data_IF_617240023432
#
_entry.id   IF_617240023432
#
_cell.length_a   1.000
_cell.length_b   1.000
_cell.length_c   1.000
_cell.angle_alpha   90.00
_cell.angle_beta   90.00
_cell.angle_gamma   90.00
#
_symmetry.space_group_name_H-M   'P 1'
#
loop_
_entity.id
_entity.type
_entity.pdbx_description
1 polymer ?
#
# COMPACT_ATOMS: atom_id res chain seq x y z
N UNK A 1 -0.59 -4.75 8.41
CA UNK A 1 -0.55 -4.54 6.67
C UNK A 1 -1.99 -5.65 6.26
N UNK A 2 -2.80 -4.96 6.08
CA UNK A 2 -3.91 -5.38 5.32
C UNK A 2 -3.71 -6.73 4.64
N UNK A 3 -2.67 -7.15 4.30
CA UNK A 3 -2.19 -8.67 2.87
C UNK A 3 -1.90 -9.52 3.92
N UNK A 4 -1.09 -8.98 5.17
CA UNK A 4 -1.08 -10.03 5.92
C UNK A 4 -1.62 -11.48 6.41
N UNK A 5 -2.83 -11.24 6.37
CA UNK A 5 -3.83 -12.67 6.43
C UNK A 5 -3.58 -13.55 4.94
N UNK A 6 -3.52 -13.08 4.21
CA UNK A 6 -2.89 -13.81 2.91
C UNK A 6 -1.93 -14.42 2.58
N UNK A 7 -0.69 -13.53 3.08
CA UNK A 7 0.58 -14.65 2.97
C UNK A 7 1.01 -15.26 4.36
N UNK A 8 0.11 -15.11 5.31
CA UNK A 8 -0.28 -16.51 6.44
C UNK A 8 -0.74 -17.73 5.64
N UNK A 9 -1.71 -17.92 4.53
CA UNK A 9 -2.87 -18.16 4.11
C UNK A 9 -2.16 -18.60 2.93
N UNK A 10 -1.61 -18.35 2.40
CA UNK A 10 -0.84 -18.24 1.21
C UNK A 10 0.19 -17.56 0.62
N UNK A 11 1.44 -18.18 0.75
CA UNK A 11 2.88 -17.39 0.30
C UNK A 11 2.64 -16.78 -0.54
N UNK A 12 2.60 -15.16 0.03
CA UNK A 12 2.95 -14.06 -1.20
C UNK A 12 4.31 -14.46 -1.50
N UNK A 13 4.51 -14.02 -2.64
CA UNK A 13 5.92 -13.95 -3.52
C UNK A 13 6.49 -12.56 -4.04
N UNK A 14 5.51 -11.48 -4.59
CA UNK A 14 5.90 -10.52 -5.01
C UNK A 14 4.25 -9.57 -4.26
N UNK A 15 4.70 -8.34 -3.84
CA UNK A 15 3.80 -6.80 -3.27
C UNK A 15 3.68 -6.03 -4.35
N UNK A 16 3.02 -5.62 -5.19
CA UNK A 16 3.02 -4.09 -5.68
C UNK A 16 2.12 -3.38 -4.54
N UNK A 17 2.60 -2.17 -3.86
CA UNK A 17 1.79 -1.25 -3.13
C UNK A 17 1.95 -0.15 -3.51
N UNK A 18 0.60 0.67 -4.13
CA UNK A 18 0.32 1.54 -4.07
C UNK A 18 -0.41 2.53 -2.66
N UNK A 19 0.57 3.71 -2.15
CA UNK A 19 -0.37 3.80 -0.72
C UNK A 19 -1.01 5.87 -0.77
N UNK A 20 -1.92 5.92 -0.54
CA UNK A 20 -2.52 7.25 -0.47
C UNK A 20 -2.96 7.50 1.05
N UNK A 21 -1.93 8.15 1.27
CA UNK A 21 -1.58 8.70 2.75
C UNK A 21 -2.10 9.89 3.29
N UNK A 22 -3.31 10.31 4.02
CA UNK A 22 -3.69 11.02 4.75
C UNK A 22 -2.55 11.66 5.48
N UNK A 23 -2.89 13.79 5.35
CA UNK A 23 -2.49 14.40 5.96
C UNK A 23 -1.87 14.56 7.53
N UNK A 24 -3.13 13.58 8.38
CA UNK A 24 -2.10 13.45 9.54
C UNK A 24 -1.44 12.54 9.73
N UNK A 25 -0.86 12.07 8.85
CA UNK A 25 0.43 11.69 9.23
C UNK A 25 1.44 12.36 9.08
N UNK A 26 1.52 13.59 8.52
CA UNK A 26 2.64 14.72 8.40
C UNK A 26 3.14 15.54 9.39
N UNK A 27 1.94 15.31 10.77
CA UNK A 27 1.85 15.84 12.17
C UNK A 27 0.13 17.04 11.72
N UNK A 28 -0.02 17.55 12.97
CA UNK A 28 -1.25 18.67 13.25
C UNK A 28 -0.89 19.85 12.57
N UNK A 29 0.34 20.15 12.01
CA UNK A 29 0.39 21.90 11.11
C UNK A 29 0.16 21.81 10.06
N UNK A 30 -0.24 19.81 9.40
CA UNK A 30 -0.37 19.86 8.03
C UNK A 30 -1.97 19.89 8.10
N UNK A 31 -2.73 19.29 9.31
CA UNK A 31 -4.12 19.12 9.54
C UNK A 31 -4.84 20.46 9.85
N UNK A 32 -3.72 21.57 10.30
CA UNK A 32 -4.29 23.10 10.50
C UNK A 32 -4.29 24.17 9.07
N UNK A 33 -3.30 23.49 8.36
CA UNK A 33 -2.87 23.89 6.99
C UNK A 33 -3.94 23.80 5.63
N UNK A 34 -4.97 22.37 5.52
CA UNK A 34 -5.82 22.62 4.49
C UNK A 34 -7.16 23.65 4.73
N UNK A 35 -7.52 23.88 5.28
CA UNK A 35 -8.27 25.48 5.53
C UNK A 35 -8.03 26.55 5.83
N UNK A 36 -6.39 26.98 5.54
CA UNK A 36 -5.82 28.44 5.68
C UNK A 36 -4.20 28.19 4.80
N UNK A 37 -4.20 27.37 3.82
CA UNK A 37 -3.61 27.32 2.91
C UNK A 37 -3.90 26.59 1.54
N UNK A 38 -4.57 28.14 0.97
CA UNK A 38 -5.13 27.35 -0.03
C UNK A 38 -4.33 27.45 -0.91
N UNK A 39 -3.55 26.41 -1.63
CA UNK A 39 -3.74 26.21 -2.88
C UNK A 39 -2.37 24.69 -3.28
N UNK A 40 -1.47 24.50 -2.30
CA UNK A 40 -0.31 23.44 -2.90
C UNK A 40 -0.40 22.36 -2.45
N UNK A 41 -1.05 22.04 -1.49
CA UNK A 41 -1.59 20.35 -1.30
C UNK A 41 -3.35 20.44 -1.68
N UNK A 42 -4.33 20.77 -1.02
CA UNK A 42 -5.63 20.43 -1.60
C UNK A 42 -6.31 20.05 -2.92
N UNK A 43 -5.00 20.24 -3.80
CA UNK A 43 -5.45 20.09 -5.28
C UNK A 43 -4.50 19.19 -5.82
N UNK A 44 -3.62 18.93 -4.95
CA UNK A 44 -1.83 18.08 -5.07
C UNK A 44 -1.72 16.80 -4.22
N UNK A 45 -0.98 16.11 -5.39
CA UNK A 45 -0.41 14.66 -5.03
C UNK A 45 1.45 14.92 -4.68
N UNK A 46 1.95 14.48 -3.57
CA UNK A 46 3.34 14.03 -3.27
C UNK A 46 3.63 12.95 -2.86
N UNK A 47 4.87 12.58 -3.40
CA UNK A 47 5.37 11.50 -2.99
C UNK A 47 6.11 11.45 -1.61
N UNK A 48 5.99 12.54 -0.57
CA UNK A 48 6.81 12.83 0.90
C UNK A 48 7.79 13.51 0.58
N UNK A 49 8.02 14.88 1.49
CA UNK A 49 8.95 15.48 1.86
C UNK A 49 10.16 14.57 2.34
N UNK A 50 10.54 13.32 2.18
CA UNK A 50 11.90 12.44 2.31
C UNK A 50 13.03 12.41 1.36
N UNK A 51 14.17 11.77 1.91
CA UNK A 51 15.31 11.58 1.44
C UNK A 51 14.55 10.74 0.48
N UNK A 52 15.77 10.78 -0.55
CA UNK A 52 15.47 9.63 -1.78
C UNK A 52 17.20 9.20 -2.06
N UNK A 53 16.57 7.79 -1.68
CA UNK A 53 18.34 7.04 -1.93
C UNK A 53 18.57 6.78 -2.73
N UNK A 54 20.18 6.20 -3.01
CA UNK A 54 20.66 5.75 -4.25
C UNK A 54 19.96 4.69 -5.22
N UNK A 55 18.81 3.77 -4.74
CA UNK A 55 17.94 2.87 -5.29
C UNK A 55 16.79 3.82 -5.94
N UNK A 56 17.02 5.05 -5.80
CA UNK A 56 15.36 5.64 -6.21
C UNK A 56 14.40 5.72 -5.12
N UNK A 57 14.37 5.17 -4.39
CA UNK A 57 13.19 4.92 -3.25
C UNK A 57 13.09 5.97 -2.30
N UNK A 58 12.33 6.52 -2.07
CA UNK A 58 12.14 7.68 -0.86
C UNK A 58 12.05 6.76 0.58
N UNK A 59 12.68 7.32 1.45
CA UNK A 59 12.58 6.90 3.00
C UNK A 59 11.01 6.74 3.78
N UNK A 60 10.17 7.08 3.03
CA UNK A 60 8.74 6.26 3.51
C UNK A 60 8.26 5.06 2.86
N UNK A 61 8.75 4.33 1.31
CA UNK A 61 8.65 3.67 0.01
C UNK A 61 9.50 2.18 1.28
N UNK A 62 10.79 2.56 1.53
CA UNK A 62 11.85 1.49 1.87
C UNK A 62 11.39 1.72 3.20
N UNK A 63 9.92 2.04 4.34
CA UNK A 63 9.87 1.62 5.41
C UNK A 63 9.19 0.34 5.17
N UNK A 64 8.18 0.82 4.27
CA UNK A 64 7.23 0.08 3.92
C UNK A 64 7.85 -1.70 3.19
N UNK A 65 8.77 -1.34 2.68
CA UNK A 65 9.41 -2.72 2.04
C UNK A 65 10.13 -3.40 3.33
N UNK A 66 11.00 -2.67 4.24
CA UNK A 66 11.25 -2.84 5.46
C UNK A 66 10.66 -3.60 6.26
N UNK A 67 9.43 -2.97 6.48
CA UNK A 67 8.58 -3.25 7.56
C UNK A 67 7.90 -4.11 7.22
N UNK A 68 7.68 -4.71 5.97
CA UNK A 68 6.66 -5.72 5.45
C UNK A 68 7.67 -7.07 5.41
N UNK A 69 9.10 -6.98 5.18
CA UNK A 69 9.89 -8.13 5.69
C UNK A 69 9.74 -8.38 7.14
N UNK A 70 10.45 -7.21 7.73
CA UNK A 70 10.28 -7.95 9.19
C UNK A 70 9.11 -8.21 9.67
N UNK A 71 7.95 -7.64 9.35
CA UNK A 71 6.74 -8.51 9.81
C UNK A 71 6.29 -9.50 9.48
N UNK A 72 6.53 -9.95 8.35
CA UNK A 72 6.33 -11.45 7.50
C UNK A 72 7.39 -12.23 8.19
N UNK A 73 8.68 -11.84 8.60
CA UNK A 73 9.77 -12.96 8.96
C UNK A 73 9.96 -13.43 7.65
N UNK A 74 9.94 -12.93 6.30
CA UNK A 74 9.85 -13.05 5.03
C UNK A 74 11.42 -12.18 4.39
N UNK A 75 12.76 -12.19 3.84
CA UNK A 75 13.63 -11.45 3.32
C UNK A 75 13.41 -11.87 2.11
N UNK A 76 12.95 -12.68 1.73
CA UNK A 76 12.55 -13.26 0.27
C UNK A 76 11.69 -12.59 -1.03
N UNK A 77 10.43 -12.25 0.01
CA UNK A 77 9.37 -11.17 -0.81
C UNK A 77 9.80 -10.01 -1.71
N UNK A 78 9.23 -10.15 -3.08
CA UNK A 78 9.93 -8.97 -3.34
C UNK A 78 8.59 -7.68 -3.63
N UNK A 79 9.17 -7.12 -2.63
CA UNK A 79 8.48 -5.58 -2.68
C UNK A 79 8.73 -4.68 -3.45
N UNK A 80 7.45 -3.91 -3.86
CA UNK A 80 7.82 -2.58 -4.58
C UNK A 80 6.90 -1.76 -4.09
N UNK A 81 7.09 -0.29 -3.62
CA UNK A 81 6.20 0.24 -2.42
C UNK A 81 6.17 2.05 -3.57
N UNK A 82 4.96 2.39 -3.82
CA UNK A 82 4.91 4.26 -4.33
C UNK A 82 4.07 4.62 -2.94
N UNK A 83 4.85 5.32 -2.60
CA UNK A 83 4.17 6.24 -1.39
C UNK A 83 3.69 7.80 -1.53
N UNK A 84 2.15 7.75 -1.46
CA UNK A 84 2.09 9.04 -2.23
C UNK A 84 0.99 9.78 -1.17
N UNK A 85 0.97 10.90 -0.77
CA UNK A 85 0.41 11.62 0.10
C UNK A 85 -0.73 12.42 -0.93
N UNK A 86 -2.07 12.76 0.30
CA UNK A 86 -3.40 12.82 -0.52
C UNK A 86 -4.09 13.75 0.21
N UNK A 87 -4.83 15.14 -0.28
CA UNK A 87 -5.68 15.90 1.13
C UNK A 87 -6.53 15.05 1.52
N UNK A 88 -6.35 13.87 2.24
CA UNK A 88 -7.60 13.35 2.90
C UNK A 88 -6.83 13.37 4.60
N UNK A 89 -7.89 13.93 5.82
CA UNK A 89 -7.60 14.56 6.27
C UNK A 89 -7.09 13.04 7.84
N UNK A 90 -7.94 11.48 7.67
CA UNK A 90 -7.64 10.83 8.69
C UNK A 90 -7.23 9.62 8.26
N UNK A 91 -7.92 9.44 7.37
CA UNK A 91 -8.01 7.87 6.16
C UNK A 91 -6.69 7.56 5.48
N UNK A 92 -5.61 6.64 5.44
CA UNK A 92 -5.20 5.82 4.83
C UNK A 92 -5.93 5.05 3.34
N UNK A 93 -5.03 4.81 2.44
CA UNK A 93 -5.28 3.26 1.73
C UNK A 93 -5.05 3.44 0.98
N UNK A 94 -4.94 1.78 0.27
CA UNK A 94 -3.61 1.21 -0.24
C UNK A 94 -4.48 0.14 -1.42
N UNK A 95 -3.85 0.14 -2.35
CA UNK A 95 -3.77 -0.30 -3.67
C UNK A 95 -3.06 -1.17 -3.70
N UNK A 96 -3.03 -2.77 -3.56
CA UNK A 96 -2.14 -3.45 -3.20
C UNK A 96 -2.53 -5.10 -4.01
N UNK A 97 -1.40 -5.45 -5.49
CA UNK A 97 -1.72 -6.80 -5.98
C UNK A 97 -0.43 -7.41 -5.68
N UNK A 98 -0.70 -8.26 -5.47
CA UNK A 98 -0.36 -9.87 -4.89
C UNK A 98 0.10 -10.78 -5.77
N UNK A 99 0.89 -11.17 -6.06
CA UNK A 99 1.54 -12.68 -6.95
C UNK A 99 1.74 -13.89 -5.32
N UNK A 100 0.65 -14.62 -5.45
CA UNK A 100 0.87 -15.66 -4.71
C UNK A 100 1.39 -17.20 -5.16
N UNK A 101 2.46 -17.60 -4.22
CA UNK A 101 2.54 -19.03 -4.58
C UNK A 101 2.13 -19.72 -5.29
N UNK A 102 1.09 -20.12 -5.01
CA UNK A 102 -0.39 -21.01 -5.11
C UNK A 102 -1.52 -20.93 -5.52
N UNK A 103 -2.38 -20.62 -6.37
CA UNK A 103 -3.56 -20.26 -6.13
C UNK A 103 -4.33 -20.69 -5.07
N UNK A 104 -4.69 -19.31 -4.91
CA UNK A 104 -6.24 -19.60 -3.37
C UNK A 104 -6.86 -20.30 -3.97
N UNK A 105 -7.22 -22.16 -3.17
CA UNK A 105 -8.82 -22.64 -3.30
C UNK A 105 -9.41 -21.24 -2.92
N UNK A 106 -10.32 -22.04 -3.53
CA UNK A 106 -11.93 -20.50 -3.30
C UNK A 106 -11.86 -20.14 -1.64
N UNK A 107 -11.40 -18.70 -1.81
CA UNK A 107 -11.64 -18.11 -0.76
C UNK A 107 -13.13 -17.78 -0.48
N UNK A 108 -13.71 -18.62 -0.11
CA UNK A 108 -15.22 -18.72 0.56
C UNK A 108 -14.71 -18.06 2.09
N UNK A 109 -14.60 -16.94 1.61
CA UNK A 109 -15.06 -15.70 2.73
C UNK A 109 -14.18 -14.50 2.35
N UNK A 110 -14.94 -13.75 1.49
CA UNK A 110 -15.05 -12.32 1.27
C UNK A 110 -15.09 -11.32 2.29
N UNK A 111 -15.29 -12.18 3.76
CA UNK A 111 -15.98 -11.40 5.46
C UNK A 111 -14.79 -11.68 6.43
N UNK A 112 -13.90 -12.93 6.04
CA UNK A 112 -12.65 -12.94 6.96
C UNK A 112 -11.62 -12.24 7.22
N UNK A 113 -11.44 -11.53 6.06
CA UNK A 113 -10.26 -10.31 6.39
C UNK A 113 -11.56 -9.04 6.32
N UNK A 114 -12.23 -8.76 7.40
CA UNK A 114 -13.02 -7.23 7.34
C UNK A 114 -11.55 -6.58 7.00
N UNK A 115 -12.03 -5.43 6.24
CA UNK A 115 -11.47 -4.36 6.09
C UNK A 115 -10.72 -4.79 4.75
N UNK A 116 -10.65 -5.66 4.06
CA UNK A 116 -10.19 -5.76 2.30
C UNK A 116 -11.12 -6.52 0.88
N UNK A 117 -11.32 -5.57 0.01
CA UNK A 117 -12.02 -6.30 -1.14
C UNK A 117 -10.90 -6.89 -1.74
N UNK A 118 -11.11 -8.40 -1.76
CA UNK A 118 -9.95 -9.52 -2.90
C UNK A 118 -10.84 -9.04 -3.92
N UNK A 119 -9.89 -8.82 -4.62
CA UNK A 119 -10.36 -9.46 -6.98
C UNK A 119 -9.26 -10.19 -7.14
N UNK A 120 -9.62 -11.03 -7.67
CA UNK A 120 -9.13 -12.13 -8.73
C UNK A 120 -8.61 -11.16 -9.97
N UNK A 121 -7.10 -11.31 -10.46
CA UNK A 121 -7.00 -10.85 -11.61
C UNK A 121 -7.59 -11.71 -12.96
N UNK A 122 -8.41 -11.58 -13.34
CA UNK A 122 -9.10 -12.47 -14.63
C UNK A 122 -8.24 -11.82 -15.85
N UNK A 123 -6.62 -11.02 -15.66
CA UNK A 123 -5.86 -11.48 -17.25
C UNK A 123 -5.16 -12.93 -17.21
N UNK A 124 -5.48 -13.37 -16.06
CA UNK A 124 -4.86 -15.16 -16.01
C UNK A 124 -5.70 -16.07 -16.66
N UNK A 125 -7.00 -15.68 -16.92
CA UNK A 125 -7.81 -16.34 -17.11
C UNK A 125 -7.53 -16.73 -18.55
N UNK A 126 -7.12 -15.84 -19.46
CA UNK A 126 -7.19 -15.32 -20.87
C UNK A 126 -8.41 -14.81 -21.29
N UNK A 127 -9.16 -13.86 -20.54
CA UNK A 127 -10.39 -13.49 -21.07
C UNK A 127 -9.98 -11.71 -20.88
N UNK A 128 -9.89 -11.25 -22.01
CA UNK A 128 -9.11 -9.73 -22.09
C UNK A 128 -10.45 -9.18 -22.29
N UNK A 129 -11.50 -9.55 -21.99
CA UNK A 129 -12.91 -8.82 -21.95
C UNK A 129 -13.57 -8.44 -23.52
#
# INVERSE_FOLDING_TARGET
MAATPLHRHAKVVRMVVSTYQAASGAGTAVMEEPMQQTHEYAFNLFSHNAAIFSNGYNDEEMKLVKETRKFWNDMDVKVTATCIRVPVMHAHAENVNLQIEKPLDEVSNKDDVAVVRIRQDLSQDGNLG
#
